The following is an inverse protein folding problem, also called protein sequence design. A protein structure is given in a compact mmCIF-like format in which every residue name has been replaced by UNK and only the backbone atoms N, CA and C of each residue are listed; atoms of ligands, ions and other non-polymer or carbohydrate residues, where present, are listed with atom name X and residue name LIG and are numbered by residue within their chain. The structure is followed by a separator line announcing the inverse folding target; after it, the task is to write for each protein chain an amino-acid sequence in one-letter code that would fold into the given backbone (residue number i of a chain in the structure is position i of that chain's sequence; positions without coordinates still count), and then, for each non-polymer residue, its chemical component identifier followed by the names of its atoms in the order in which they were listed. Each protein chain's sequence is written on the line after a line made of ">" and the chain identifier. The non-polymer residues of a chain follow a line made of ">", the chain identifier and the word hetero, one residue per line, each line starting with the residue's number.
data_IF_140695992246
#
_entry.id   IF_140695992246
#
_cell.length_a   1.000
_cell.length_b   1.000
_cell.length_c   1.000
_cell.angle_alpha   90.00
_cell.angle_beta   90.00
_cell.angle_gamma   90.00
#
_symmetry.space_group_name_H-M   'P 1'
#
loop_
_entity.id
_entity.type
_entity.pdbx_description
1 polymer ?
#
# COMPACT_ATOMS: atom_id res chain seq x y z
N UNK A 1 25.49 31.96 14.36
CA UNK A 1 24.66 31.82 12.79
C UNK A 1 23.27 30.73 12.60
N UNK A 2 22.57 30.37 12.70
CA UNK A 2 22.23 29.65 12.60
C UNK A 2 21.68 28.96 10.92
N UNK A 3 22.17 28.23 10.09
CA UNK A 3 22.22 28.39 8.86
C UNK A 3 20.37 27.55 8.90
N UNK A 4 19.22 28.21 9.07
CA UNK A 4 17.83 27.90 8.41
C UNK A 4 17.66 27.02 7.42
N UNK A 5 17.87 25.65 7.59
CA UNK A 5 17.92 24.46 6.46
C UNK A 5 16.65 24.60 5.94
N UNK A 6 16.64 24.96 4.36
CA UNK A 6 15.56 25.14 3.30
C UNK A 6 14.48 23.91 4.39
N UNK A 7 13.08 24.26 3.86
CA UNK A 7 12.02 23.83 4.66
C UNK A 7 11.80 21.97 3.94
N UNK A 8 11.37 21.00 4.25
CA UNK A 8 11.00 19.83 3.83
C UNK A 8 10.45 20.23 2.31
N UNK A 9 10.11 19.53 1.50
CA UNK A 9 9.41 19.54 0.43
C UNK A 9 8.19 18.98 0.85
N UNK A 10 6.96 19.60 0.86
CA UNK A 10 5.58 19.25 0.61
C UNK A 10 4.76 19.32 -0.63
N UNK A 11 4.05 18.76 -1.24
CA UNK A 11 3.45 19.84 -2.30
C UNK A 11 2.31 18.84 -2.06
N UNK A 12 0.87 19.49 -2.09
CA UNK A 12 -0.43 19.44 -1.61
C UNK A 12 -1.25 19.82 -3.12
N UNK A 13 -1.85 18.50 -3.85
CA UNK A 13 -3.29 19.07 -4.70
C UNK A 13 -4.00 18.97 -4.25
N UNK A 14 -5.11 20.05 -4.73
CA UNK A 14 -6.63 20.32 -4.33
C UNK A 14 -7.00 20.19 -6.13
N UNK A 15 -7.78 19.30 -6.15
CA UNK A 15 -9.24 19.40 -7.41
C UNK A 15 -10.26 19.74 -6.84
N UNK A 16 -10.96 19.98 -7.76
CA UNK A 16 -12.48 19.96 -7.11
C UNK A 16 -13.08 19.51 -8.83
N UNK A 17 -13.92 18.42 -8.42
CA UNK A 17 -14.77 17.85 -9.48
C UNK A 17 -16.24 17.23 -9.50
N UNK A 18 -17.06 16.94 -9.60
CA UNK A 18 -18.83 16.42 -9.90
C UNK A 18 -18.49 14.80 -9.90
N UNK A 19 -19.06 14.08 -9.21
CA UNK A 19 -19.12 12.87 -9.98
C UNK A 19 -19.71 12.68 -11.09
N UNK A 20 -20.95 12.99 -11.25
CA UNK A 20 -21.57 13.04 -13.16
C UNK A 20 -20.57 13.37 -14.00
N UNK A 21 -19.28 14.13 -13.53
CA UNK A 21 -18.57 14.57 -14.79
C UNK A 21 -17.63 13.86 -15.58
N UNK A 22 -17.91 13.27 -17.35
CA UNK A 22 -17.30 12.64 -17.64
C UNK A 22 -16.00 12.44 -17.36
N UNK A 23 -14.93 13.47 -17.13
CA UNK A 23 -13.98 13.47 -17.11
C UNK A 23 -13.71 13.18 -15.94
N UNK A 24 -14.19 13.43 -14.68
CA UNK A 24 -13.49 12.49 -12.80
C UNK A 24 -12.65 11.25 -13.19
N UNK A 25 -12.12 11.89 -12.09
CA UNK A 25 -10.77 10.77 -12.11
C UNK A 25 -10.70 9.95 -10.66
N UNK A 26 -11.64 10.56 -10.11
CA UNK A 26 -11.76 10.11 -8.54
C UNK A 26 -11.56 8.23 -8.50
N UNK A 27 -12.41 7.57 -9.20
CA UNK A 27 -12.57 6.32 -9.05
C UNK A 27 -11.34 6.02 -9.63
N UNK A 28 -10.43 6.43 -10.79
CA UNK A 28 -9.27 5.66 -11.39
C UNK A 28 -7.89 6.08 -10.72
N UNK A 29 -8.28 7.18 -9.53
CA UNK A 29 -6.89 8.00 -8.57
C UNK A 29 -7.13 6.77 -7.17
N UNK A 30 -8.54 6.54 -7.11
CA UNK A 30 -8.61 5.39 -5.85
C UNK A 30 -8.03 4.20 -6.20
N UNK A 31 -8.12 4.15 -7.30
CA UNK A 31 -7.90 2.21 -7.82
C UNK A 31 -6.34 2.22 -7.62
N UNK A 32 -5.45 3.30 -8.30
CA UNK A 32 -4.18 3.08 -8.32
C UNK A 32 -3.78 3.05 -6.86
N UNK A 33 -4.57 3.58 -5.45
CA UNK A 33 -3.98 3.43 -4.37
C UNK A 33 -4.01 2.45 -3.52
N UNK A 34 -2.78 1.29 -4.12
CA UNK A 34 -2.87 -0.38 -3.54
C UNK A 34 -2.67 -0.40 -2.25
N UNK A 35 -2.46 0.48 -1.52
CA UNK A 35 -1.76 0.15 -0.11
C UNK A 35 -2.94 1.09 0.74
N UNK A 36 -3.44 1.00 1.62
CA UNK A 36 -4.46 1.83 2.46
C UNK A 36 -4.48 1.59 3.67
N UNK A 37 -3.68 1.88 4.77
CA UNK A 37 -3.66 1.45 6.10
C UNK A 37 -4.78 2.14 7.26
N UNK A 38 -5.03 3.40 6.76
CA UNK A 38 -6.26 3.98 7.58
C UNK A 38 -7.48 4.45 6.72
N UNK A 39 -8.70 4.17 6.67
CA UNK A 39 -9.69 5.13 6.13
C UNK A 39 -10.19 5.79 7.40
N UNK A 40 -10.83 6.73 7.40
CA UNK A 40 -11.79 7.76 8.19
C UNK A 40 -13.21 8.54 7.71
N UNK A 41 -13.67 8.40 8.13
CA UNK A 41 -15.12 9.04 7.53
C UNK A 41 -15.68 9.70 8.57
N UNK A 42 -15.76 11.43 8.41
CA UNK A 42 -16.56 12.22 8.94
C UNK A 42 -17.80 12.28 8.96
N UNK A 43 -18.67 12.30 9.47
CA UNK A 43 -20.26 12.99 8.88
C UNK A 43 -20.81 13.89 9.62
N UNK A 44 -21.10 15.05 9.42
CA UNK A 44 -21.69 16.23 10.04
C UNK A 44 -22.57 15.96 10.57
N UNK A 45 -23.09 16.85 11.65
CA UNK A 45 -24.81 16.49 12.06
C UNK A 45 -25.37 15.34 12.01
N UNK A 46 -24.73 13.97 12.72
CA UNK A 46 -25.05 12.94 12.36
C UNK A 46 -24.84 11.88 13.84
N UNK A 47 -25.50 12.00 14.32
CA UNK A 47 -26.06 11.31 15.47
C UNK A 47 -25.44 9.65 15.95
N UNK A 48 -25.73 9.22 14.16
CA UNK A 48 -25.11 7.53 14.38
C UNK A 48 -25.20 7.30 13.04
N UNK A 49 -24.21 6.82 12.71
CA UNK A 49 -23.81 6.10 11.09
C UNK A 49 -25.33 5.51 10.64
N UNK A 50 -25.12 5.89 9.02
CA UNK A 50 -26.72 5.22 8.68
C UNK A 50 -25.96 3.71 8.38
N UNK A 51 -26.74 3.03 8.81
CA UNK A 51 -26.99 1.14 8.22
C UNK A 51 -26.41 0.53 7.33
N UNK A 52 -26.28 1.60 6.35
CA UNK A 52 -25.81 0.71 5.05
C UNK A 52 -24.61 1.07 5.41
N UNK A 53 -23.67 1.91 5.59
CA UNK A 53 -22.40 1.94 6.30
C UNK A 53 -21.97 0.95 7.04
N UNK A 54 -22.62 0.79 8.04
CA UNK A 54 -22.05 -0.77 8.48
C UNK A 54 -22.16 -1.81 7.53
N UNK A 55 -23.20 -1.77 6.64
CA UNK A 55 -22.60 -3.13 6.14
C UNK A 55 -21.52 -2.86 4.79
N UNK A 56 -21.12 -1.45 4.41
CA UNK A 56 -20.24 -1.51 3.60
C UNK A 56 -18.67 -1.23 4.62
N UNK A 57 -18.35 -1.06 5.62
CA UNK A 57 -17.52 -1.32 6.85
C UNK A 57 -17.35 -2.57 6.90
N UNK A 58 -18.70 -3.12 7.12
CA UNK A 58 -18.50 -4.92 8.00
C UNK A 58 -17.58 -5.59 6.30
N UNK A 59 -18.01 -5.07 5.12
CA UNK A 59 -17.36 -5.92 3.78
C UNK A 59 -16.34 -5.69 3.55
N UNK A 60 -15.38 -4.81 4.33
CA UNK A 60 -14.09 -4.78 3.81
C UNK A 60 -13.51 -6.52 4.61
N UNK A 61 -12.65 -6.85 3.32
CA UNK A 61 -12.07 -8.06 3.46
C UNK A 61 -10.75 -8.16 4.57
N UNK A 62 -10.79 -9.03 5.43
CA UNK A 62 -9.67 -9.66 6.29
C UNK A 62 -8.40 -9.51 5.69
N UNK A 63 -7.41 -9.20 6.36
CA UNK A 63 -6.05 -9.47 6.22
C UNK A 63 -5.33 -10.59 6.86
N UNK A 64 -4.02 -10.95 6.42
CA UNK A 64 -3.44 -11.92 6.60
C UNK A 64 -2.19 -11.41 7.39
N UNK A 65 -1.84 -11.57 8.45
CA UNK A 65 0.00 -11.47 8.89
C UNK A 65 0.11 -12.55 9.00
N UNK A 66 1.46 -13.12 8.00
CA UNK A 66 2.40 -14.70 7.19
C UNK A 66 3.70 -13.91 8.21
N UNK A 67 3.84 -14.73 9.18
CA UNK A 67 5.38 -14.37 10.17
C UNK A 67 6.74 -15.44 9.56
N UNK A 68 7.28 -14.41 9.15
CA UNK A 68 8.77 -15.21 8.55
C UNK A 68 8.47 -16.19 7.00
N UNK A 69 7.65 -15.36 5.82
CA UNK A 69 7.52 -16.10 5.02
C UNK A 69 8.94 -15.87 4.14
N UNK A 70 9.35 -17.04 3.61
CA UNK A 70 10.16 -17.03 2.63
C UNK A 70 9.62 -16.44 1.56
N UNK A 71 10.54 -15.32 0.96
CA UNK A 71 10.05 -14.39 -0.36
C UNK A 71 9.94 -15.01 -1.80
N UNK A 72 10.76 -16.16 -1.77
CA UNK A 72 10.76 -17.16 -2.87
C UNK A 72 9.28 -17.44 -2.71
N UNK A 73 8.27 -18.30 -1.56
CA UNK A 73 7.14 -18.54 -1.56
C UNK A 73 6.51 -18.17 -3.12
N UNK A 74 6.39 -16.61 -2.73
CA UNK A 74 5.91 -15.60 -3.75
C UNK A 74 5.89 -15.89 -5.30
N UNK A 75 6.57 -16.83 -5.90
CA UNK A 75 6.87 -16.88 -6.58
C UNK A 75 6.75 -18.49 -6.99
N UNK A 76 5.79 -19.08 -6.19
CA UNK A 76 5.31 -20.50 -6.19
C UNK A 76 4.30 -20.35 -7.34
N UNK A 77 4.59 -21.29 -8.36
CA UNK A 77 3.89 -21.47 -9.58
C UNK A 77 2.30 -21.63 -9.26
N UNK A 78 1.84 -22.55 -7.90
CA UNK A 78 0.36 -22.43 -7.83
C UNK A 78 -0.22 -21.38 -7.46
N UNK A 79 0.72 -20.48 -6.46
CA UNK A 79 0.74 -19.11 -5.73
C UNK A 79 0.23 -18.25 -7.39
N UNK A 80 1.17 -18.29 -8.09
CA UNK A 80 1.17 -17.42 -9.29
C UNK A 80 0.20 -17.81 -9.68
N UNK A 81 -0.60 -18.98 -10.38
CA UNK A 81 -1.77 -19.26 -10.90
C UNK A 81 -2.97 -18.89 -10.36
N UNK A 82 -3.29 -19.39 -9.02
CA UNK A 82 -4.24 -18.62 -8.25
C UNK A 82 -4.56 -17.59 -7.80
N UNK A 83 -3.79 -16.98 -7.76
CA UNK A 83 -3.77 -15.34 -6.78
C UNK A 83 -3.29 -14.65 -7.59
N UNK A 84 -1.88 -14.49 -8.42
CA UNK A 84 -1.49 -12.94 -8.86
C UNK A 84 -2.10 -13.14 -10.13
N UNK A 85 -2.31 -14.17 -10.91
CA UNK A 85 -3.00 -13.91 -12.71
C UNK A 85 -4.19 -13.72 -12.59
N UNK A 86 -5.14 -14.42 -11.15
CA UNK A 86 -6.27 -13.42 -11.57
C UNK A 86 -6.99 -12.04 -10.83
N UNK A 87 -5.34 -11.11 -10.24
CA UNK A 87 -5.71 -9.81 -10.18
C UNK A 87 -6.14 -9.57 -9.18
N UNK A 88 -6.21 -10.70 -7.99
CA UNK A 88 -7.43 -10.39 -6.22
C UNK A 88 -6.11 -10.46 -5.48
N UNK A 89 -5.06 -10.55 -5.37
CA UNK A 89 -3.89 -10.30 -4.22
C UNK A 89 -3.32 -9.10 -4.08
N UNK A 90 -3.23 -8.68 -2.45
CA UNK A 90 -1.88 -7.52 -2.26
C UNK A 90 -1.36 -7.79 -0.75
N UNK A 91 -0.27 -7.64 -1.59
CA UNK A 91 0.73 -8.03 -0.41
C UNK A 91 2.15 -6.94 0.09
N UNK A 92 2.57 -6.87 1.49
CA UNK A 92 3.25 -5.70 1.76
C UNK A 92 4.25 -6.44 2.74
N UNK A 93 5.72 -6.10 3.10
CA UNK A 93 6.07 -6.08 3.55
C UNK A 93 5.83 -5.55 5.39
N UNK A 94 5.83 -6.27 6.29
CA UNK A 94 5.31 -5.90 7.64
C UNK A 94 6.24 -5.37 8.60
N UNK A 95 6.32 -4.06 8.97
CA UNK A 95 7.55 -3.15 9.75
C UNK A 95 9.07 -3.51 9.40
N UNK A 96 9.00 -2.98 8.38
CA UNK A 96 10.24 -2.99 7.21
C UNK A 96 9.91 -1.46 7.10
N UNK A 97 10.92 -0.71 7.25
CA UNK A 97 11.32 0.90 7.12
C UNK A 97 11.85 0.69 5.74
N UNK A 98 11.57 1.76 4.65
CA UNK A 98 11.39 1.58 3.27
C UNK A 98 13.04 2.03 2.74
N UNK A 99 13.60 2.81 3.85
CA UNK A 99 15.16 3.52 3.71
C UNK A 99 16.59 2.78 4.79
N UNK A 100 16.00 1.39 5.51
CA UNK A 100 16.63 1.12 6.28
C UNK A 100 16.39 -0.05 6.25
N UNK A 101 15.46 -0.81 5.55
CA UNK A 101 15.26 -2.20 5.43
C UNK A 101 14.79 -2.72 4.33
N UNK A 102 15.24 -4.31 3.91
CA UNK A 102 14.56 -4.83 2.03
C UNK A 102 12.97 -4.80 2.41
N UNK A 103 12.33 -4.02 1.39
CA UNK A 103 11.19 -3.95 1.79
C UNK A 103 10.47 -4.90 0.33
N UNK A 104 9.28 -5.45 0.36
CA UNK A 104 8.87 -6.42 -0.84
C UNK A 104 7.31 -5.87 -0.73
N UNK A 105 6.45 -5.25 -1.95
CA UNK A 105 5.33 -5.59 -2.20
C UNK A 105 5.18 -5.71 -3.75
N UNK A 106 3.86 -6.88 -3.66
CA UNK A 106 3.20 -7.49 -4.17
C UNK A 106 1.35 -6.83 -4.88
N UNK A 107 1.56 -5.89 -6.10
CA UNK A 107 0.87 -5.41 -6.54
C UNK A 107 -0.45 -6.18 -7.22
N UNK A 108 -1.76 -5.93 -6.88
CA UNK A 108 -2.67 -6.49 -7.85
C UNK A 108 -2.69 -6.88 -9.74
N UNK A 109 -1.99 -5.52 -10.34
CA UNK A 109 -1.65 -5.89 -11.71
C UNK A 109 -0.64 -7.17 -11.75
N UNK A 110 0.18 -7.76 -10.67
CA UNK A 110 0.82 -8.87 -10.97
C UNK A 110 2.03 -8.36 -11.00
N UNK A 111 2.38 -7.14 -10.78
CA UNK A 111 3.95 -7.02 -9.90
C UNK A 111 4.19 -7.19 -9.01
N UNK A 112 5.89 -7.57 -8.45
CA UNK A 112 6.65 -8.08 -7.29
C UNK A 112 7.55 -7.20 -7.52
N UNK A 113 7.50 -6.19 -6.18
CA UNK A 113 8.76 -5.03 -6.39
C UNK A 113 9.27 -5.22 -5.24
N UNK A 114 10.86 -5.41 -5.44
CA UNK A 114 11.87 -5.66 -4.25
C UNK A 114 12.65 -4.54 -4.34
N UNK A 115 12.45 -4.29 -2.91
CA UNK A 115 13.33 -2.67 -2.93
C UNK A 115 14.59 -3.26 -2.09
N UNK A 116 15.61 -3.20 -2.36
CA UNK A 116 16.81 -3.81 -1.76
C UNK A 116 17.95 -3.11 -1.53
N UNK A 117 18.55 -3.27 -0.03
CA UNK A 117 19.36 -2.38 0.28
C UNK A 117 20.84 -3.14 -0.93
N UNK A 118 22.03 -2.38 -0.81
CA UNK A 118 23.25 -2.61 -1.75
C UNK A 118 23.74 -4.35 -1.93
N UNK A 119 23.53 -4.67 -0.59
CA UNK A 119 24.34 -6.13 -0.43
C UNK A 119 23.51 -6.68 -1.01
N UNK A 120 22.24 -6.93 -0.37
CA UNK A 120 21.26 -7.95 -0.66
C UNK A 120 20.89 -7.81 -1.91
N UNK A 121 21.23 -6.34 -2.92
CA UNK A 121 20.52 -6.56 -4.23
C UNK A 121 21.74 -6.95 -4.98
N UNK A 122 22.86 -6.81 -4.85
CA UNK A 122 24.43 -7.34 -5.16
C UNK A 122 24.59 -9.33 -5.13
N UNK A 123 24.06 -9.69 -3.82
CA UNK A 123 23.97 -11.08 -3.73
C UNK A 123 22.72 -11.98 -4.17
N UNK A 124 21.76 -11.06 -4.38
CA UNK A 124 20.47 -11.37 -5.75
C UNK A 124 20.81 -11.80 -6.61
N UNK A 125 21.64 -10.80 -7.29
CA UNK A 125 22.31 -10.86 -8.66
C UNK A 125 21.12 -10.93 -10.00
N UNK A 126 20.40 -9.94 -9.74
CA UNK A 126 19.22 -9.97 -10.93
C UNK A 126 19.42 -8.49 -11.77
N UNK A 127 18.29 -8.01 -12.74
CA UNK A 127 19.04 -6.55 -13.18
C UNK A 127 17.48 -6.12 -12.47
N UNK A 128 18.17 -4.66 -12.02
CA UNK A 128 17.20 -3.41 -11.07
C UNK A 128 17.36 -2.05 -11.48
N UNK A 129 17.17 -1.23 -10.52
CA UNK A 129 17.47 0.04 -11.06
C UNK A 129 17.54 1.16 -9.59
N UNK A 130 18.53 1.54 -9.40
CA UNK A 130 19.00 2.53 -8.54
C UNK A 130 17.57 3.22 -7.52
N UNK A 131 17.02 3.35 -6.77
CA UNK A 131 15.94 4.19 -6.38
C UNK A 131 16.45 4.77 -5.43
N UNK A 132 16.23 6.21 -5.65
CA UNK A 132 16.88 7.28 -4.83
C UNK A 132 15.39 7.96 -3.65
N UNK A 133 15.01 7.20 -2.53
CA UNK A 133 14.33 7.87 -1.25
C UNK A 133 14.56 9.32 -0.80
N UNK A 134 15.89 9.83 -1.00
CA UNK A 134 16.17 10.91 -0.19
C UNK A 134 16.94 11.90 -1.64
N UNK A 135 17.15 12.86 -2.53
CA UNK A 135 17.56 13.82 -2.87
C UNK A 135 18.59 14.85 -1.78
N UNK A 136 18.46 14.85 -0.99
CA UNK A 136 18.63 15.47 0.31
C UNK A 136 20.20 14.81 0.93
N UNK A 137 21.41 15.08 1.01
CA UNK A 137 22.60 14.39 1.71
C UNK A 137 23.02 13.11 1.53
N UNK A 138 24.19 12.76 1.51
CA UNK A 138 24.95 11.73 1.12
C UNK A 138 24.67 9.99 2.22
N UNK A 139 23.42 9.88 1.88
CA UNK A 139 22.93 8.57 2.13
C UNK A 139 23.58 7.55 1.47
N UNK A 140 24.77 6.92 2.47
CA UNK A 140 25.11 5.67 2.20
C UNK A 140 24.25 4.36 1.44
N UNK A 141 23.41 4.70 1.46
CA UNK A 141 22.05 3.50 1.27
C UNK A 141 21.14 4.39 0.32
N UNK A 142 21.54 3.47 -0.97
CA UNK A 142 20.70 3.67 -2.32
C UNK A 142 20.44 2.23 -2.02
N UNK A 143 19.28 2.30 -2.12
CA UNK A 143 18.36 0.89 -2.45
C UNK A 143 18.51 0.58 -3.93
N UNK A 144 18.21 -0.79 -4.28
CA UNK A 144 17.65 -0.80 -5.79
C UNK A 144 16.72 -1.33 -5.44
N UNK A 145 15.59 -1.02 -6.22
CA UNK A 145 14.20 -1.50 -7.02
C UNK A 145 14.70 -2.37 -8.00
N UNK A 146 13.72 -3.84 -7.46
CA UNK A 146 13.65 -4.73 -8.58
C UNK A 146 12.50 -4.79 -8.84
N UNK A 147 11.58 -4.71 -10.38
CA UNK A 147 10.02 -4.80 -10.12
C UNK A 147 10.10 -5.77 -11.49
N UNK A 148 9.51 -7.06 -11.03
CA UNK A 148 8.91 -8.09 -11.83
C UNK A 148 7.45 -7.90 -12.18
N UNK A 149 7.39 -8.11 -13.49
CA UNK A 149 6.16 -8.21 -13.63
C UNK A 149 5.53 -9.78 -14.28
N UNK A 150 4.88 -10.24 -13.66
CA UNK A 150 4.27 -11.63 -13.90
C UNK A 150 3.41 -11.89 -14.92
N UNK A 151 2.27 -10.70 -15.41
CA UNK A 151 1.75 -10.56 -16.66
C UNK A 151 2.07 -10.73 -18.07
N UNK A 152 3.18 -9.46 -18.32
CA UNK A 152 3.51 -8.86 -19.06
C UNK A 152 5.16 -9.73 -19.65
N UNK A 153 6.32 -9.80 -19.07
CA UNK A 153 7.17 -10.30 -19.37
C UNK A 153 7.38 -11.72 -18.92
N UNK A 154 7.66 -12.19 -20.28
CA UNK A 154 7.45 -13.83 -20.85
C UNK A 154 8.42 -14.56 -19.94
N UNK A 155 9.85 -13.38 -19.77
CA UNK A 155 10.87 -14.53 -19.24
C UNK A 155 10.84 -14.79 -17.80
N UNK A 156 9.71 -13.75 -16.57
CA UNK A 156 9.51 -14.01 -15.44
C UNK A 156 8.05 -14.85 -15.44
N UNK A 157 7.57 -15.30 -16.54
CA UNK A 157 6.42 -16.65 -16.56
C UNK A 157 7.39 -18.18 -16.08
N UNK A 158 6.26 -18.76 -15.01
CA UNK A 158 7.05 -20.18 -14.42
C UNK A 158 7.86 -20.59 -15.33
N UNK A 159 9.32 -20.72 -15.04
CA UNK A 159 10.05 -21.77 -15.99
C UNK A 159 10.65 -20.60 -16.93
N UNK A 160 10.88 -19.03 -17.02
CA UNK A 160 11.13 -18.66 -18.05
C UNK A 160 12.68 -18.38 -16.89
N UNK A 161 13.79 -17.64 -18.26
CA UNK A 161 15.20 -18.01 -17.08
C UNK A 161 15.05 -16.61 -16.61
N UNK A 162 14.54 -15.73 -16.71
CA UNK A 162 14.58 -14.55 -15.09
C UNK A 162 13.83 -15.20 -14.22
N UNK A 163 12.87 -15.74 -14.40
CA UNK A 163 11.91 -16.42 -13.11
C UNK A 163 12.76 -17.52 -12.35
N UNK A 164 13.76 -18.50 -13.33
CA UNK A 164 14.61 -19.51 -12.09
C UNK A 164 15.73 -18.46 -12.05
N UNK A 165 15.98 -17.19 -12.40
CA UNK A 165 17.62 -16.48 -12.33
C UNK A 165 16.74 -16.12 -10.52
N UNK A 166 15.54 -15.19 -10.51
CA UNK A 166 15.22 -14.82 -9.15
C UNK A 166 14.93 -15.47 -8.52
N UNK A 167 14.20 -16.64 -8.49
CA UNK A 167 14.11 -17.65 -7.93
C UNK A 167 15.31 -18.28 -7.05
N UNK A 168 16.00 -18.47 -7.88
CA UNK A 168 17.08 -19.64 -7.33
C UNK A 168 17.94 -18.34 -6.34
N UNK A 169 18.19 -16.72 -6.62
CA UNK A 169 18.51 -16.23 -6.17
C UNK A 169 18.27 -16.07 -4.71
N UNK A 170 16.86 -15.81 -4.54
CA UNK A 170 15.75 -15.69 -3.34
C UNK A 170 15.61 -17.17 -2.54
N UNK A 171 16.04 -18.12 -3.14
CA UNK A 171 15.59 -19.61 -2.63
C UNK A 171 17.35 -19.70 -2.15
N UNK A 172 18.48 -19.68 -2.77
CA UNK A 172 19.88 -20.38 -2.37
C UNK A 172 20.90 -19.17 -1.81
N UNK A 173 20.58 -18.21 -2.80
CA UNK A 173 21.87 -16.92 -2.54
C UNK A 173 21.05 -15.76 -1.15
N UNK A 174 19.99 -15.29 -1.21
CA UNK A 174 19.72 -14.43 -0.48
C UNK A 174 18.82 -15.00 1.22
N UNK A 175 18.21 -15.94 0.64
CA UNK A 175 17.37 -16.08 1.91
C UNK A 175 16.66 -15.62 2.49
N UNK A 176 15.83 -14.80 1.79
CA UNK A 176 15.25 -13.66 2.56
C UNK A 176 14.06 -14.12 2.99
N UNK A 177 13.52 -13.79 4.07
CA UNK A 177 12.35 -13.41 4.87
C UNK A 177 11.68 -12.47 5.47
N UNK A 178 10.22 -12.31 5.26
CA UNK A 178 9.79 -10.95 5.80
C UNK A 178 8.31 -12.01 6.78
N UNK A 179 7.95 -10.71 7.55
CA UNK A 179 6.44 -10.68 8.07
C UNK A 179 5.90 -10.21 7.05
N UNK A 180 4.86 -11.13 6.65
CA UNK A 180 4.02 -10.07 5.06
C UNK A 180 2.46 -10.15 5.63
N UNK A 181 2.20 -8.77 5.06
CA UNK A 181 0.75 -8.42 5.09
C UNK A 181 -0.10 -8.80 3.62
N UNK A 182 -1.44 -9.81 3.88
CA UNK A 182 -1.76 -10.38 2.52
C UNK A 182 -2.90 -10.50 2.40
N UNK A 183 -3.64 -9.70 1.74
CA UNK A 183 -4.89 -9.53 1.22
C UNK A 183 -5.33 -9.90 0.15
N UNK A 184 -6.82 -10.47 -0.23
CA UNK A 184 -7.27 -10.96 -1.47
C UNK A 184 -8.71 -10.56 -1.40
N UNK A 185 -8.92 -10.23 -2.76
CA UNK A 185 -10.64 -9.87 -3.01
C UNK A 185 -11.46 -11.03 -3.02
N UNK A 186 -12.40 -11.51 -2.74
CA UNK A 186 -13.27 -12.48 -2.71
C UNK A 186 -13.61 -13.06 -3.80
N UNK A 187 -13.55 -11.91 -4.86
CA UNK A 187 -14.12 -12.31 -6.34
C UNK A 187 -13.31 -13.39 -7.30
N UNK A 188 -12.29 -13.69 -6.72
CA UNK A 188 -11.24 -14.75 -6.93
C UNK A 188 -11.54 -16.00 -6.19
N UNK A 189 -11.85 -17.28 -7.10
CA UNK A 189 -12.33 -18.23 -6.37
C UNK A 189 -11.25 -18.89 -5.77
N UNK A 190 -11.83 -20.02 -4.60
CA UNK A 190 -11.51 -21.03 -3.70
C UNK A 190 -9.64 -20.82 -3.99
N UNK A 191 -9.33 -20.00 -3.15
CA UNK A 191 -7.56 -20.15 -3.07
C UNK A 191 -6.68 -21.25 -2.41
N UNK A 192 -6.97 -22.65 -3.30
CA UNK A 192 -6.51 -24.29 -2.14
C UNK A 192 -4.84 -23.71 -1.73
N UNK A 193 -4.08 -22.91 -1.94
CA UNK A 193 -2.54 -22.69 -1.43
C UNK A 193 -2.38 -21.01 -0.61
N UNK A 194 -3.44 -19.76 -0.92
CA UNK A 194 -3.38 -19.63 0.08
C UNK A 194 -4.03 -19.96 1.42
N UNK A 195 -4.64 -20.86 1.34
CA UNK A 195 -5.03 -21.28 2.62
C UNK A 195 -3.83 -21.57 3.36
N UNK A 196 -3.09 -22.18 2.68
CA UNK A 196 -1.92 -23.19 3.34
C UNK A 196 -0.80 -21.55 4.28
N UNK A 197 -0.53 -20.85 3.03
CA UNK A 197 0.20 -19.43 3.37
C UNK A 197 -0.47 -18.33 4.75
N UNK A 198 -1.82 -18.66 4.33
CA UNK A 198 -2.71 -17.96 5.45
C UNK A 198 -3.47 -18.92 6.34
N UNK A 199 -3.18 -20.10 6.33
CA UNK A 199 -2.85 -21.18 7.74
C UNK A 199 -1.32 -20.78 8.49
N UNK A 200 -0.44 -20.87 7.96
CA UNK A 200 0.70 -20.27 8.55
C UNK A 200 0.53 -18.91 9.55
N UNK A 201 -0.54 -18.10 8.83
CA UNK A 201 -0.61 -16.37 9.09
C UNK A 201 -1.86 -16.09 10.14
N UNK A 202 -1.68 -15.43 10.86
CA UNK A 202 -2.74 -15.04 11.91
C UNK A 202 -3.86 -14.02 10.53
N UNK A 203 -5.00 -14.32 10.90
CA UNK A 203 -6.17 -13.58 9.95
C UNK A 203 -6.09 -12.22 11.54
N UNK A 204 -5.96 -10.85 10.71
CA UNK A 204 -6.30 -10.34 11.35
C UNK A 204 -7.87 -9.02 10.85
N UNK A 205 -8.50 -9.22 11.96
CA UNK A 205 -9.47 -7.97 11.98
C UNK A 205 -9.43 -6.99 11.16
N UNK A 206 -9.95 -5.68 10.82
CA UNK A 206 -10.25 -4.48 10.31
C UNK A 206 -10.35 -4.08 11.91
N UNK A 207 -9.73 -2.80 12.14
CA UNK A 207 -9.83 -2.51 13.63
C UNK A 207 -10.84 -1.10 13.02
N UNK A 208 -12.32 -1.42 13.50
CA UNK A 208 -13.25 -0.46 13.12
C UNK A 208 -13.62 0.22 14.65
N UNK A 209 -13.24 1.32 14.25
CA UNK A 209 -13.49 2.79 15.35
C UNK A 209 -14.45 3.55 15.48
N UNK A 210 -15.36 4.20 16.01
CA UNK A 210 -16.78 4.53 15.81
C UNK A 210 -16.82 5.53 17.00
N UNK A 211 -16.68 6.83 16.96
CA UNK A 211 -16.38 8.27 17.66
C UNK A 211 -17.91 8.98 17.46
N UNK A 212 -18.45 9.35 18.38
CA UNK A 212 -19.75 10.43 18.14
C UNK A 212 -18.83 12.11 18.81
N UNK A 213 -18.76 12.76 18.03
CA UNK A 213 -18.05 14.07 18.27
C UNK A 213 -19.18 14.94 18.78
N UNK A 214 -19.38 15.78 19.91
CA UNK A 214 -20.37 17.13 20.13
C UNK A 214 -19.95 18.21 20.06
N UNK A 215 -20.15 19.59 20.06
CA UNK A 215 -19.91 20.90 20.14
C UNK A 215 -18.70 21.05 18.88
N UNK A 216 -18.66 20.40 17.89
CA UNK A 216 -17.67 20.51 16.42
C UNK A 216 -17.88 22.00 15.72
N UNK A 217 -17.00 22.84 16.05
CA UNK A 217 -16.60 23.75 15.17
C UNK A 217 -16.53 23.28 13.40
N UNK A 218 -17.73 22.81 12.79
CA UNK A 218 -17.30 22.40 11.01
C UNK A 218 -17.09 24.29 10.37
N UNK A 219 -15.74 24.11 9.34
CA UNK A 219 -15.51 25.09 8.32
C UNK A 219 -16.70 24.93 7.71
N UNK A 220 -17.14 26.65 7.65
CA UNK A 220 -18.18 26.68 6.39
C UNK A 220 -17.73 26.45 4.70
N UNK A 221 -17.93 25.20 3.69
CA UNK A 221 -17.68 25.56 3.01
C UNK A 221 -18.81 25.83 2.00
N UNK A 222 -18.41 26.79 0.76
CA UNK A 222 -18.98 26.88 -0.11
C UNK A 222 -18.13 26.51 -1.73
N UNK A 223 -18.94 25.48 -2.06
CA UNK A 223 -18.36 24.37 -3.63
C UNK A 223 -18.09 25.45 -4.57
N UNK A 224 -18.74 26.91 -4.47
CA UNK A 224 -18.62 27.77 -5.98
C UNK A 224 -16.85 29.38 -5.22
N UNK A 225 -16.40 28.93 -3.67
CA UNK A 225 -15.64 29.98 -3.96
C UNK A 225 -14.19 29.23 -3.05
N UNK A 226 -14.08 27.94 -3.01
CA UNK A 226 -12.87 26.87 -2.44
C UNK A 226 -11.55 27.63 -3.17
N UNK A 227 -11.17 28.35 -2.69
CA UNK A 227 -9.35 28.90 -2.98
C UNK A 227 -8.60 28.15 -2.58
N UNK A 228 -7.77 27.75 -3.10
CA UNK A 228 -6.63 26.95 -2.25
C UNK A 228 -6.17 26.99 -0.91
N UNK A 229 -6.26 28.52 -0.50
CA UNK A 229 -5.51 28.29 1.06
C UNK A 229 -7.07 28.19 2.11
N UNK A 230 -8.10 27.96 1.31
CA UNK A 230 -9.48 27.34 2.66
C UNK A 230 -9.46 25.58 2.61
N UNK A 231 -8.46 25.18 0.72
CA UNK A 231 -8.63 23.71 1.33
C UNK A 231 -7.89 23.35 2.32
N UNK A 232 -6.37 23.79 2.24
CA UNK A 232 -5.59 23.83 3.65
C UNK A 232 -5.84 23.49 4.64
N UNK A 233 -6.51 25.11 5.08
CA UNK A 233 -7.62 24.94 6.20
C UNK A 233 -8.13 24.32 6.55
N UNK A 234 -9.00 23.06 5.49
CA UNK A 234 -9.85 22.30 6.11
C UNK A 234 -8.98 20.94 6.14
N UNK A 235 -7.98 20.96 5.74
CA UNK A 235 -6.93 19.52 5.76
C UNK A 235 -6.40 19.78 7.01
N UNK A 236 -6.31 20.76 7.37
CA UNK A 236 -5.34 21.07 8.84
C UNK A 236 -6.57 20.64 9.86
N UNK A 237 -7.53 20.80 10.45
CA UNK A 237 -8.56 21.42 11.03
C UNK A 237 -9.39 19.53 10.70
N UNK A 238 -9.00 18.97 9.68
CA UNK A 238 -9.98 17.49 9.67
C UNK A 238 -9.03 16.59 10.30
N UNK A 239 -7.29 17.21 10.27
CA UNK A 239 -6.31 15.97 10.35
C UNK A 239 -6.04 16.65 12.59
N UNK A 240 -6.55 17.53 13.03
CA UNK A 240 -6.88 17.82 14.04
C UNK A 240 -7.87 17.48 14.75
N UNK A 241 -9.20 17.00 14.40
CA UNK A 241 -10.11 16.02 14.26
C UNK A 241 -9.98 14.66 14.06
N UNK A 242 -9.28 14.07 13.97
CA UNK A 242 -8.82 13.19 13.58
C UNK A 242 -7.73 12.28 14.58
N UNK A 243 -7.07 13.73 15.19
CA UNK A 243 -5.84 13.63 16.04
C UNK A 243 -6.83 13.70 17.77
N UNK A 244 -8.29 13.95 17.27
CA UNK A 244 -8.68 13.95 18.93
C UNK A 244 -8.43 15.28 19.65
N UNK A 245 -7.50 16.29 18.89
CA UNK A 245 -7.45 17.71 19.09
C UNK A 245 -9.19 18.72 19.30
N UNK A 246 -9.08 19.14 20.61
CA UNK A 246 -10.02 19.88 21.00
C UNK A 246 -9.84 21.70 20.53
N UNK A 247 -10.67 22.43 19.81
CA UNK A 247 -10.32 23.89 19.81
C UNK A 247 -11.00 24.68 20.22
#
# INVERSE_FOLDING_TARGET
>A
MVSVSRPPRSVLVCDSSTFLHEKNRVTTQVEQLHFNYKVSLLLPECSSAPSHLDGVLNGFSSFYLIRNLPIYELLDRDFLQSAVFQGSVYGLSYRTRIDEDNCVALMPDGHLVLSLDKDSFEVLGVEGKPSRFNHRTKSRLVNNDITVDYLCDGSMAPGGRGYQRLHTGLRSRLQMKADFLLSHHPGAGPLCRLSCLATIGASTDLRSAVATLTDLPCPTLLTSDLQPRDSHSVLEWLGAVDAAISW
#
